data_IF_029324110942
#
_entry.id   IF_029324110942
#
_cell.length_a   1.000
_cell.length_b   1.000
_cell.length_c   1.000
_cell.angle_alpha   90.00
_cell.angle_beta   90.00
_cell.angle_gamma   90.00
#
_symmetry.space_group_name_H-M   'P 1'
#
loop_
_entity.id
_entity.type
_entity.pdbx_description
1 polymer ?
#
# COMPACT_ATOMS: atom_id res chain seq x y z
N UNK A 1 -18.70 -43.93 71.15
CA UNK A 1 -19.07 -43.29 69.95
C UNK A 1 -19.29 -43.72 68.60
N UNK A 2 -20.19 -43.71 67.88
CA UNK A 2 -20.42 -44.58 66.52
C UNK A 2 -19.53 -43.75 65.40
N UNK A 3 -18.67 -43.62 65.04
CA UNK A 3 -17.82 -43.17 64.19
C UNK A 3 -18.66 -43.16 62.71
N UNK A 4 -19.19 -44.17 62.19
CA UNK A 4 -19.80 -44.30 61.16
C UNK A 4 -20.96 -43.38 60.76
N UNK A 5 -21.34 -42.88 61.48
CA UNK A 5 -22.22 -41.53 61.36
C UNK A 5 -21.65 -40.55 60.92
N UNK A 6 -20.69 -40.27 61.57
CA UNK A 6 -19.98 -39.10 61.12
C UNK A 6 -19.54 -39.18 60.03
N UNK A 7 -18.88 -40.69 59.35
CA UNK A 7 -18.51 -40.99 58.52
C UNK A 7 -18.40 -40.29 57.43
N UNK A 8 -20.05 -41.22 57.10
CA UNK A 8 -21.18 -40.81 56.43
C UNK A 8 -21.64 -39.19 55.68
N UNK A 9 -21.99 -38.65 57.27
CA UNK A 9 -22.34 -37.01 56.84
C UNK A 9 -21.17 -36.02 56.08
N UNK A 10 -20.16 -36.55 56.52
CA UNK A 10 -19.30 -36.00 55.74
C UNK A 10 -18.43 -36.54 54.31
N UNK A 11 -18.87 -37.97 53.93
CA UNK A 11 -18.98 -38.27 52.57
C UNK A 11 -19.77 -37.66 52.23
N UNK A 12 -21.52 -37.75 52.36
CA UNK A 12 -22.13 -36.88 51.95
C UNK A 12 -21.64 -35.28 51.42
N UNK A 13 -21.55 -34.95 52.40
CA UNK A 13 -21.15 -33.08 52.00
C UNK A 13 -20.09 -32.95 51.24
N UNK A 14 -19.02 -34.00 51.47
CA UNK A 14 -18.02 -33.79 50.35
C UNK A 14 -17.98 -34.04 48.94
N UNK A 15 -19.41 -35.05 48.99
CA UNK A 15 -19.51 -35.09 47.57
C UNK A 15 -20.59 -34.61 47.03
N UNK A 16 -21.36 -33.30 47.85
CA UNK A 16 -22.34 -32.65 47.42
C UNK A 16 -20.80 -31.26 47.29
N UNK A 17 -20.05 -30.81 47.97
CA UNK A 17 -19.28 -30.14 47.80
C UNK A 17 -18.30 -30.16 46.34
N UNK A 18 -17.83 -31.27 46.10
CA UNK A 18 -17.25 -31.63 44.94
C UNK A 18 -18.84 -31.38 43.78
N UNK A 19 -19.47 -31.94 43.85
CA UNK A 19 -20.62 -31.54 42.82
C UNK A 19 -21.22 -29.82 42.44
N UNK A 20 -21.26 -29.39 43.66
CA UNK A 20 -21.37 -27.63 43.21
C UNK A 20 -19.81 -27.53 43.09
N UNK A 21 -18.83 -27.34 43.33
CA UNK A 21 -17.16 -27.11 42.48
C UNK A 21 -17.02 -27.64 41.01
N UNK A 22 -17.99 -28.95 40.17
CA UNK A 22 -17.89 -29.29 39.38
C UNK A 22 -18.82 -28.74 38.48
N UNK A 23 -20.19 -28.05 38.91
CA UNK A 23 -21.09 -27.42 37.91
C UNK A 23 -20.21 -26.03 38.14
N UNK A 24 -20.06 -25.22 39.06
CA UNK A 24 -19.33 -24.39 39.05
C UNK A 24 -17.67 -23.80 38.08
N UNK A 25 -16.77 -24.76 37.94
CA UNK A 25 -16.16 -25.14 36.79
C UNK A 25 -16.76 -25.35 35.30
N UNK A 26 -17.63 -25.90 35.69
CA UNK A 26 -18.53 -26.01 33.94
C UNK A 26 -19.06 -25.22 34.00
N UNK A 27 -19.44 -24.08 34.53
CA UNK A 27 -20.81 -22.95 34.41
C UNK A 27 -19.70 -21.32 34.08
N UNK A 28 -18.80 -21.61 34.87
CA UNK A 28 -17.47 -20.52 34.65
C UNK A 28 -16.75 -20.53 34.00
N UNK A 29 -16.20 -21.80 33.68
CA UNK A 29 -15.06 -22.54 32.93
C UNK A 29 -15.68 -22.28 30.65
N UNK A 30 -17.64 -21.73 31.09
CA UNK A 30 -18.15 -21.43 30.00
C UNK A 30 -18.04 -23.02 28.97
N UNK A 31 -18.30 -24.16 28.94
CA UNK A 31 -17.95 -25.53 28.71
C UNK A 31 -19.35 -25.63 28.12
N UNK A 32 -19.46 -25.61 26.48
CA UNK A 32 -20.30 -25.63 26.01
C UNK A 32 -20.10 -27.16 25.28
N UNK A 33 -21.00 -27.77 25.78
CA UNK A 33 -21.18 -29.34 25.54
C UNK A 33 -22.42 -29.65 24.43
N UNK A 34 -22.13 -28.61 23.71
CA UNK A 34 -23.06 -28.85 22.26
C UNK A 34 -22.31 -29.10 20.95
N UNK A 35 -23.12 -29.66 20.23
CA UNK A 35 -22.37 -30.64 18.74
C UNK A 35 -21.87 -28.75 17.75
N UNK A 36 -20.44 -29.21 17.98
CA UNK A 36 -19.99 -27.72 17.09
C UNK A 36 -19.70 -28.58 15.96
N UNK A 37 -19.25 -27.79 14.84
CA UNK A 37 -18.55 -27.85 13.70
C UNK A 37 -17.47 -26.88 13.74
N UNK A 38 -15.94 -26.95 13.26
CA UNK A 38 -14.81 -26.38 13.21
C UNK A 38 -14.38 -25.73 11.56
N UNK A 39 -13.62 -24.84 12.04
CA UNK A 39 -13.78 -24.30 10.37
C UNK A 39 -12.19 -23.50 10.96
N UNK A 40 -11.44 -23.41 9.83
CA UNK A 40 -10.13 -22.41 9.99
C UNK A 40 -10.80 -21.02 9.03
N UNK A 41 -9.60 -19.91 9.40
CA UNK A 41 -9.57 -18.86 8.77
C UNK A 41 -8.12 -18.16 8.37
N UNK A 42 -7.69 -18.09 7.57
CA UNK A 42 -6.66 -17.87 7.48
C UNK A 42 -6.34 -15.91 7.75
N UNK A 43 -5.55 -15.79 8.02
CA UNK A 43 -5.22 -13.71 8.00
C UNK A 43 -3.78 -13.85 8.07
N UNK A 44 -4.00 -12.43 7.41
CA UNK A 44 -2.41 -11.79 7.27
C UNK A 44 -1.99 -11.53 8.83
N UNK A 45 -2.72 -10.90 9.29
CA UNK A 45 -2.22 -10.56 10.73
C UNK A 45 -3.55 -10.78 12.01
N UNK A 46 -2.98 -11.61 12.57
CA UNK A 46 -4.53 -11.96 13.80
C UNK A 46 -4.09 -11.03 15.04
N UNK A 47 -3.43 -10.70 15.27
CA UNK A 47 -2.74 -9.71 16.72
C UNK A 47 -3.82 -9.46 17.62
N UNK A 48 -3.59 -9.54 18.84
CA UNK A 48 -4.52 -9.86 19.65
C UNK A 48 -5.42 -10.81 20.04
N UNK A 49 -5.99 -11.51 19.06
CA UNK A 49 -6.88 -13.00 18.87
C UNK A 49 -5.91 -13.89 19.55
N UNK A 50 -6.81 -14.54 20.75
CA UNK A 50 -6.47 -15.80 21.61
C UNK A 50 -7.16 -17.03 21.48
N UNK A 51 -6.83 -18.04 21.52
CA UNK A 51 -7.97 -19.23 21.97
C UNK A 51 -9.05 -18.80 23.05
N UNK A 52 -10.22 -19.21 22.90
CA UNK A 52 -11.13 -19.23 24.25
C UNK A 52 -11.71 -18.27 23.69
N UNK A 53 -11.92 -17.04 22.60
CA UNK A 53 -12.26 -15.64 22.33
C UNK A 53 -13.46 -15.96 21.56
N UNK A 54 -14.59 -15.39 21.74
CA UNK A 54 -16.01 -15.70 21.11
C UNK A 54 -15.68 -15.50 19.60
N UNK A 55 -16.50 -16.27 18.89
CA UNK A 55 -16.59 -16.21 17.16
C UNK A 55 -18.09 -15.24 17.48
N UNK A 56 -18.28 -14.55 16.45
CA UNK A 56 -20.17 -13.80 16.22
C UNK A 56 -20.27 -13.92 15.02
N UNK A 57 -21.71 -14.05 14.93
CA UNK A 57 -22.38 -13.64 13.56
C UNK A 57 -23.24 -12.82 13.70
N UNK A 58 -23.51 -11.79 13.24
CA UNK A 58 -24.49 -10.60 13.02
C UNK A 58 -24.32 -9.55 14.74
N UNK A 59 -23.16 -9.68 15.23
CA UNK A 59 -23.28 -9.59 16.62
C UNK A 59 -23.60 -10.82 18.01
N UNK A 60 -24.17 -12.14 17.28
CA UNK A 60 -24.46 -12.78 18.01
C UNK A 60 -23.55 -13.95 18.52
N UNK A 61 -23.21 -14.43 19.57
CA UNK A 61 -22.13 -15.52 19.80
C UNK A 61 -22.73 -16.41 19.38
N UNK A 62 -21.60 -17.19 18.28
CA UNK A 62 -22.00 -18.62 17.39
C UNK A 62 -20.94 -20.08 18.08
N UNK A 63 -20.22 -19.26 18.86
CA UNK A 63 -18.75 -20.32 18.67
C UNK A 63 -17.55 -19.58 19.73
N UNK A 64 -16.37 -19.71 19.34
CA UNK A 64 -15.49 -19.81 20.26
C UNK A 64 -14.08 -20.16 19.30
N UNK A 65 -13.08 -19.27 19.31
CA UNK A 65 -11.82 -19.94 18.95
C UNK A 65 -10.96 -20.68 19.44
N UNK A 66 -10.59 -21.45 18.50
CA UNK A 66 -9.85 -22.89 19.30
C UNK A 66 -8.41 -22.63 19.42
N UNK A 67 -7.78 -22.11 18.76
CA UNK A 67 -6.74 -22.11 18.19
C UNK A 67 -5.82 -20.91 17.17
N UNK A 68 -4.86 -20.00 17.24
CA UNK A 68 -4.26 -19.85 16.48
C UNK A 68 -2.86 -19.62 16.08
N UNK A 69 -2.28 -20.08 15.14
CA UNK A 69 -1.28 -20.71 14.67
C UNK A 69 -0.16 -19.84 14.22
N UNK A 70 1.16 -19.36 13.88
CA UNK A 70 1.72 -19.02 12.82
C UNK A 70 1.89 -19.83 11.72
N UNK A 71 1.56 -19.76 10.35
CA UNK A 71 2.00 -20.49 9.16
C UNK A 71 3.30 -19.58 8.35
N UNK A 72 3.59 -20.08 7.44
CA UNK A 72 4.28 -19.92 6.41
C UNK A 72 5.64 -18.98 7.07
N UNK A 73 6.26 -19.12 8.01
CA UNK A 73 7.21 -18.62 8.74
C UNK A 73 6.87 -17.54 9.52
N UNK A 74 5.73 -17.42 9.69
CA UNK A 74 4.86 -15.98 10.78
C UNK A 74 4.57 -14.91 9.42
N UNK A 75 4.58 -15.07 8.31
CA UNK A 75 3.75 -13.98 7.66
C UNK A 75 2.15 -14.35 7.76
N UNK A 76 1.29 -15.21 8.09
CA UNK A 76 0.19 -15.35 8.22
C UNK A 76 -0.57 -16.11 9.10
N UNK A 77 -1.89 -16.31 9.56
CA UNK A 77 -1.89 -16.81 10.86
C UNK A 77 -3.33 -17.72 10.21
N UNK A 78 -3.03 -18.82 11.22
CA UNK A 78 -3.95 -19.46 10.58
C UNK A 78 -5.17 -19.47 12.10
N UNK A 79 -6.49 -19.08 11.89
CA UNK A 79 -7.48 -19.14 13.13
C UNK A 79 -8.24 -20.70 13.23
N UNK A 80 -8.71 -21.42 13.82
CA UNK A 80 -9.01 -22.61 13.99
C UNK A 80 -9.88 -22.10 15.35
N UNK A 81 -11.54 -22.16 14.34
CA UNK A 81 -13.05 -22.19 15.60
C UNK A 81 -13.93 -22.84 15.36
N UNK A 82 -14.43 -23.18 16.56
CA UNK A 82 -15.62 -23.91 16.35
C UNK A 82 -16.58 -23.05 16.51
N UNK A 83 -17.76 -23.54 15.71
CA UNK A 83 -19.35 -22.40 15.49
C UNK A 83 -20.56 -23.86 15.64
N UNK A 84 -21.67 -23.28 15.95
CA UNK A 84 -22.75 -24.23 16.68
C UNK A 84 -23.08 -24.67 15.27
N UNK A 85 -23.83 -26.15 15.21
CA UNK A 85 -24.40 -26.82 14.01
C UNK A 85 -25.00 -26.42 13.39
N UNK A 86 -26.18 -25.68 13.95
CA UNK A 86 -26.84 -24.40 13.71
C UNK A 86 -26.37 -23.23 12.79
N UNK A 87 -25.77 -23.14 12.35
CA UNK A 87 -25.32 -22.28 11.86
C UNK A 87 -24.19 -22.68 10.57
N UNK A 88 -24.89 -22.30 9.40
CA UNK A 88 -24.59 -23.12 8.18
C UNK A 88 -23.46 -22.09 7.68
N UNK A 89 -21.81 -22.16 7.42
CA UNK A 89 -21.01 -21.34 6.46
C UNK A 89 -21.35 -21.46 5.31
N UNK A 90 -20.85 -20.23 4.18
CA UNK A 90 -21.18 -20.98 2.63
C UNK A 90 -19.80 -20.10 2.32
N UNK A 91 -19.68 -20.89 1.18
CA UNK A 91 -18.32 -20.46 0.71
C UNK A 91 -17.51 -19.31 0.26
N UNK A 92 -18.62 -18.24 0.05
CA UNK A 92 -17.83 -16.92 0.06
C UNK A 92 -18.14 -15.95 1.82
N UNK A 93 -18.82 -16.99 2.69
CA UNK A 93 -18.33 -16.27 3.96
C UNK A 93 -16.78 -15.13 4.61
N UNK A 94 -17.06 -14.46 5.00
CA UNK A 94 -15.79 -13.45 5.23
C UNK A 94 -15.60 -13.74 7.01
N UNK A 95 -14.22 -13.50 7.27
CA UNK A 95 -14.16 -13.65 8.52
C UNK A 95 -13.44 -12.31 9.23
N UNK A 96 -13.67 -11.43 10.38
CA UNK A 96 -12.99 -10.27 10.41
C UNK A 96 -12.65 -10.19 12.11
N UNK A 97 -11.30 -9.80 12.19
CA UNK A 97 -10.80 -9.60 13.57
C UNK A 97 -11.20 -8.20 14.20
N UNK A 98 -12.19 -7.83 15.21
CA UNK A 98 -12.92 -7.00 15.60
C UNK A 98 -12.53 -6.79 17.12
N UNK A 99 -12.71 -5.64 17.77
CA UNK A 99 -12.57 -5.42 19.14
C UNK A 99 -13.62 -5.75 19.86
N UNK A 100 -14.03 -6.85 21.00
CA UNK A 100 -14.93 -6.45 21.53
C UNK A 100 -15.25 -5.32 22.23
N UNK A 101 -14.10 -4.84 23.33
CA UNK A 101 -14.08 -3.54 23.73
C UNK A 101 -12.95 -2.72 23.91
N UNK A 102 -13.07 -1.78 24.30
CA UNK A 102 -11.82 -0.58 24.65
C UNK A 102 -10.67 -0.96 25.73
N UNK A 103 -10.08 -1.99 25.93
CA UNK A 103 -9.54 -2.51 26.89
C UNK A 103 -8.46 -3.84 25.83
N UNK A 104 -9.08 -3.79 24.82
CA UNK A 104 -8.06 -4.45 23.58
C UNK A 104 -8.66 -5.90 23.06
N UNK A 105 -9.77 -6.54 23.85
CA UNK A 105 -10.23 -8.01 23.74
C UNK A 105 -10.82 -8.02 22.41
N UNK A 106 -10.28 -9.36 21.45
CA UNK A 106 -11.02 -9.20 20.21
C UNK A 106 -11.89 -10.83 20.13
N UNK A 107 -13.05 -10.44 19.03
CA UNK A 107 -13.53 -11.52 18.76
C UNK A 107 -13.08 -11.90 17.50
N UNK A 108 -13.71 -12.78 16.91
CA UNK A 108 -14.18 -13.62 15.63
C UNK A 108 -15.61 -13.32 14.96
N UNK A 109 -15.54 -11.94 13.92
CA UNK A 109 -16.48 -11.65 13.53
C UNK A 109 -16.93 -12.80 12.07
N UNK A 110 -17.78 -13.18 11.47
CA UNK A 110 -18.24 -14.15 10.57
C UNK A 110 -19.36 -13.22 10.18
N UNK A 111 -19.09 -13.05 8.31
CA UNK A 111 -20.25 -12.21 7.96
C UNK A 111 -20.82 -13.43 6.67
N UNK A 112 -21.85 -13.48 6.61
CA UNK A 112 -22.62 -13.96 5.00
C UNK A 112 -22.19 -13.56 3.90
N UNK A 113 -21.52 -14.43 3.23
CA UNK A 113 -21.18 -13.45 1.59
C UNK A 113 -22.74 -14.19 0.57
N UNK A 114 -22.40 -13.78 -0.61
CA UNK A 114 -23.72 -13.92 -1.38
C UNK A 114 -23.85 -15.42 -2.16
N UNK A 115 -22.83 -16.15 -2.12
CA UNK A 115 -22.69 -17.78 -2.69
C UNK A 115 -23.69 -18.23 -1.74
N UNK A 116 -24.86 -19.08 -1.93
CA UNK A 116 -25.55 -19.80 -1.63
C UNK A 116 -24.53 -21.64 -1.40
N UNK A 117 -23.97 -21.79 -1.70
CA UNK A 117 -23.38 -22.84 -1.61
C UNK A 117 -22.50 -23.11 0.19
N UNK A 118 -22.93 -24.42 0.43
CA UNK A 118 -22.49 -24.82 1.61
C UNK A 118 -20.82 -24.99 1.99
N UNK A 119 -20.61 -24.19 2.53
CA UNK A 119 -18.78 -24.48 3.12
C UNK A 119 -18.85 -26.62 3.73
N UNK A 120 -17.78 -27.32 3.64
CA UNK A 120 -18.14 -28.14 4.05
C UNK A 120 -17.22 -27.88 5.54
N UNK A 121 -17.62 -28.59 6.22
CA UNK A 121 -16.81 -28.76 7.43
C UNK A 121 -15.46 -29.03 7.57
N UNK A 122 -14.76 -28.18 8.68
CA UNK A 122 -13.30 -28.16 8.09
C UNK A 122 -12.87 -27.13 7.08
N UNK A 123 -13.58 -26.58 6.31
CA UNK A 123 -13.57 -25.50 5.28
C UNK A 123 -12.86 -24.57 5.71
N UNK A 124 -11.55 -23.90 5.02
CA UNK A 124 -10.95 -22.72 5.31
C UNK A 124 -11.63 -21.76 4.48
N UNK A 125 -11.26 -20.56 5.22
CA UNK A 125 -11.61 -19.22 4.62
C UNK A 125 -10.25 -18.61 4.10
N UNK A 126 -10.42 -17.96 3.04
CA UNK A 126 -8.64 -17.84 2.47
C UNK A 126 -8.44 -16.36 2.69
N UNK A 127 -7.11 -16.05 2.40
CA UNK A 127 -6.84 -14.61 3.12
C UNK A 127 -7.85 -13.85 2.45
N UNK A 128 -8.18 -13.52 1.26
CA UNK A 128 -8.92 -12.71 0.44
C UNK A 128 -10.20 -12.60 1.00
N UNK A 129 -10.65 -13.28 1.98
CA UNK A 129 -12.06 -13.35 2.31
C UNK A 129 -11.58 -13.02 3.93
N UNK A 130 -10.30 -12.77 4.38
CA UNK A 130 -10.31 -12.23 6.22
C UNK A 130 -10.19 -10.67 5.99
N UNK A 131 -10.65 -10.36 6.75
CA UNK A 131 -9.94 -8.61 7.11
C UNK A 131 -9.13 -8.72 8.82
N UNK A 132 -7.80 -8.35 8.74
CA UNK A 132 -7.20 -8.66 9.94
C UNK A 132 -7.85 -7.37 10.93
N UNK A 133 -6.97 -7.29 12.23
CA UNK A 133 -7.81 -6.30 13.23
C UNK A 133 -7.07 -5.44 13.14
N UNK A 134 -7.86 -3.82 13.09
CA UNK A 134 -7.49 -3.03 12.99
C UNK A 134 -6.59 -2.76 13.93
N UNK A 135 -5.12 -2.18 13.50
CA UNK A 135 -3.55 -1.90 14.48
C UNK A 135 -3.63 -0.85 14.53
N UNK A 136 -4.29 -0.30 16.20
CA UNK A 136 -4.17 1.00 16.78
C UNK A 136 -3.00 1.78 16.85
N UNK A 137 -1.79 0.75 17.10
CA UNK A 137 -0.43 1.20 16.95
C UNK A 137 0.05 2.11 15.16
N UNK A 138 -0.55 0.98 14.74
CA UNK A 138 -0.67 1.90 13.07
C UNK A 138 -1.25 2.87 12.87
N UNK A 139 -2.85 3.28 13.33
CA UNK A 139 -3.24 4.30 13.85
C UNK A 139 -3.12 5.47 13.98
N UNK A 140 -2.39 5.20 15.45
CA UNK A 140 -2.05 6.52 16.10
C UNK A 140 -0.37 6.89 15.67
N UNK A 141 0.16 6.25 14.98
CA UNK A 141 1.12 5.99 13.97
C UNK A 141 1.77 7.26 12.70
N UNK A 142 0.05 6.89 12.76
CA UNK A 142 -0.32 7.41 11.28
C UNK A 142 -1.10 9.28 11.48
N UNK A 143 -1.12 9.51 12.73
CA UNK A 143 -1.32 10.81 13.03
C UNK A 143 0.25 11.52 13.80
N UNK A 144 1.26 10.59 13.93
CA UNK A 144 2.58 11.43 13.90
C UNK A 144 2.88 12.73 13.07
N UNK A 145 2.62 12.46 12.06
CA UNK A 145 2.77 13.86 10.90
C UNK A 145 2.30 14.76 11.14
N UNK A 146 0.82 14.47 11.79
CA UNK A 146 -0.22 15.32 11.53
C UNK A 146 0.45 16.37 13.57
N UNK A 147 0.95 15.36 14.20
CA UNK A 147 0.97 15.76 15.65
C UNK A 147 2.48 16.65 14.88
N UNK A 148 3.65 16.27 14.35
CA UNK A 148 4.56 16.72 14.32
C UNK A 148 4.10 18.51 12.99
N UNK A 149 3.48 18.54 12.67
CA UNK A 149 2.96 19.40 11.99
C UNK A 149 2.33 21.15 12.93
N UNK A 150 1.96 20.34 14.06
CA UNK A 150 1.84 21.04 15.23
C UNK A 150 2.61 21.79 15.95
N UNK A 151 3.04 22.85 15.60
CA UNK A 151 4.00 23.95 16.62
C UNK A 151 3.71 24.19 18.09
N UNK A 152 4.14 22.72 18.61
CA UNK A 152 4.57 23.21 20.49
C UNK A 152 4.32 24.30 20.92
N UNK A 153 4.77 25.35 20.38
CA UNK A 153 4.40 27.23 20.88
C UNK A 153 3.38 27.26 20.54
N UNK A 154 2.41 27.06 19.52
CA UNK A 154 1.16 27.62 19.17
C UNK A 154 0.33 27.11 19.85
N UNK A 155 0.72 25.89 20.51
CA UNK A 155 -0.18 24.76 21.00
C UNK A 155 -0.44 25.31 22.85
N UNK A 156 0.67 25.65 23.16
CA UNK A 156 1.22 25.92 24.77
C UNK A 156 0.50 27.75 24.34
N UNK A 157 0.60 28.48 23.58
CA UNK A 157 0.12 29.64 23.76
C UNK A 157 -1.54 30.03 23.47
N UNK A 158 -2.17 28.75 23.04
CA UNK A 158 -3.72 28.66 22.90
C UNK A 158 -3.53 28.01 24.02
N UNK A 159 -3.23 26.97 25.02
CA UNK A 159 -3.50 26.67 26.28
C UNK A 159 -3.50 27.51 27.37
N UNK A 160 -2.09 28.87 26.87
CA UNK A 160 -2.20 29.91 28.00
C UNK A 160 -3.23 30.94 27.73
N UNK A 161 -3.34 31.06 26.53
CA UNK A 161 -5.03 31.86 27.09
C UNK A 161 -6.00 31.47 26.66
N UNK A 162 -6.53 30.24 26.84
CA UNK A 162 -7.24 29.20 27.35
C UNK A 162 -7.25 29.94 28.93
N UNK A 163 -6.34 29.69 29.59
CA UNK A 163 -6.38 29.62 31.00
C UNK A 163 -6.38 31.17 31.71
N UNK A 164 -5.68 32.04 30.67
CA UNK A 164 -6.04 33.60 30.84
C UNK A 164 -7.26 33.94 31.15
N UNK A 165 -7.97 33.46 29.65
CA UNK A 165 -9.29 33.94 29.76
C UNK A 165 -10.37 33.09 30.82
N UNK A 166 -9.81 32.02 31.46
CA UNK A 166 -10.65 31.43 32.13
C UNK A 166 -10.39 31.45 33.81
N UNK A 167 -9.02 32.48 33.71
CA UNK A 167 -8.44 32.78 35.13
C UNK A 167 -9.15 34.33 35.26
N UNK A 168 -9.77 35.08 34.59
CA UNK A 168 -10.29 36.48 34.53
C UNK A 168 -9.44 37.49 34.50
N UNK A 169 -8.46 36.82 33.47
CA UNK A 169 -7.11 37.72 33.25
C UNK A 169 -6.84 38.40 31.34
N UNK A 170 -8.24 38.24 30.51
CA UNK A 170 -8.67 38.87 29.90
C UNK A 170 -8.28 40.10 29.66
N UNK A 171 -7.68 41.00 28.65
CA UNK A 171 -7.26 42.53 28.56
C UNK A 171 -7.81 43.72 29.23
N UNK A 172 -7.04 44.37 29.90
CA UNK A 172 -7.38 45.41 30.84
C UNK A 172 -7.78 46.52 29.56
N UNK A 173 -9.13 47.51 30.19
CA UNK A 173 -9.63 48.37 29.45
C UNK A 173 -8.67 49.63 28.79
N UNK A 174 -7.49 49.23 29.14
CA UNK A 174 -6.62 49.87 28.60
C UNK A 174 -5.75 49.62 27.48
N UNK A 175 -5.87 48.55 27.46
CA UNK A 175 -5.43 47.22 26.08
C UNK A 175 -6.27 48.09 25.06
N UNK A 176 -7.85 47.64 25.04
CA UNK A 176 -8.65 48.16 24.45
C UNK A 176 -8.70 49.42 24.03
N UNK A 177 -8.11 50.42 24.82
CA UNK A 177 -8.25 51.74 24.61
C UNK A 177 -7.14 52.30 23.69
N UNK A 178 -6.00 51.62 24.34
CA UNK A 178 -4.63 51.90 23.34
C UNK A 178 -4.64 51.24 21.81
N UNK A 179 -5.16 50.33 21.66
CA UNK A 179 -5.69 49.88 20.60
C UNK A 179 -6.86 50.69 19.71
N UNK A 180 -7.74 51.20 19.92
CA UNK A 180 -8.74 51.97 19.43
C UNK A 180 -7.99 53.59 18.97
N UNK A 181 -7.37 53.97 20.21
CA UNK A 181 -6.49 54.75 19.61
C UNK A 181 -5.40 55.08 18.38
N UNK A 182 -5.05 53.83 18.31
CA UNK A 182 -3.88 53.02 16.93
C UNK A 182 -4.79 52.87 15.56
N UNK A 183 -6.22 52.29 15.75
CA UNK A 183 -6.98 52.38 14.94
C UNK A 183 -7.82 53.71 14.71
N UNK A 184 -7.63 54.05 15.57
CA UNK A 184 -7.93 55.69 14.92
C UNK A 184 -7.05 56.55 14.07
N UNK A 185 -5.66 56.52 14.78
CA UNK A 185 -4.40 57.29 14.32
C UNK A 185 -4.35 56.70 12.55
N UNK A 186 -4.62 55.15 12.56
CA UNK A 186 -4.87 54.93 10.99
C UNK A 186 -5.84 54.91 10.20
N UNK A 187 -6.70 55.44 10.89
CA UNK A 187 -7.94 56.02 9.84
C UNK A 187 -7.68 57.34 10.14
N UNK A 188 -7.21 58.32 10.07
CA UNK A 188 -7.22 59.74 10.07
C UNK A 188 -5.68 59.54 9.27
N UNK A 189 -5.12 58.83 9.58
CA UNK A 189 -3.82 58.71 8.08
C UNK A 189 -4.80 58.16 6.51
N UNK A 190 -5.52 57.63 6.48
CA UNK A 190 -6.60 57.28 5.41
C UNK A 190 -7.31 58.22 4.64
N UNK A 191 -7.28 59.10 5.15
CA UNK A 191 -8.11 60.51 4.12
C UNK A 191 -7.54 60.36 2.84
N UNK A 192 -6.11 60.38 3.07
CA UNK A 192 -5.16 60.27 1.85
C UNK A 192 -6.30 59.33 0.66
N UNK A 193 -6.05 58.06 1.10
CA UNK A 193 -6.55 56.85 0.22
C UNK A 193 -8.02 56.90 -0.13
N UNK A 194 -8.84 57.42 0.51
CA UNK A 194 -10.04 57.93 0.24
C UNK A 194 -9.67 58.69 -1.02
N UNK A 195 -9.31 59.59 -0.91
CA UNK A 195 -9.17 60.52 -1.88
C UNK A 195 -8.64 59.75 -3.24
N UNK A 196 -7.99 59.16 -3.01
CA UNK A 196 -7.68 57.90 -4.34
C UNK A 196 -8.41 57.49 -4.71
N UNK A 197 -8.92 56.65 -4.14
CA UNK A 197 -10.14 55.69 -4.47
C UNK A 197 -11.34 56.53 -5.22
N UNK A 198 -11.45 57.77 -4.34
CA UNK A 198 -12.88 58.84 -4.95
C UNK A 198 -12.11 59.23 -6.80
N UNK A 199 -10.70 59.43 -6.71
CA UNK A 199 -9.97 59.58 -7.91
C UNK A 199 -9.76 58.16 -8.76
N UNK A 200 -9.84 57.29 -8.43
CA UNK A 200 -9.58 56.16 -8.84
C UNK A 200 -11.25 55.63 -9.75
N UNK A 201 -11.80 56.38 -8.92
CA UNK A 201 -13.88 55.84 -9.38
C UNK A 201 -14.09 56.73 -10.50
N UNK A 202 -13.72 58.16 -10.87
CA UNK A 202 -13.85 58.87 -11.28
C UNK A 202 -13.35 58.66 -12.68
N UNK A 203 -11.95 58.05 -12.91
CA UNK A 203 -11.10 57.31 -13.79
C UNK A 203 -11.62 55.93 -14.17
N UNK A 204 -12.18 54.87 -13.74
CA UNK A 204 -13.09 54.07 -13.92
C UNK A 204 -14.51 54.27 -14.79
N UNK A 205 -15.12 55.18 -14.03
CA UNK A 205 -16.53 55.82 -14.64
C UNK A 205 -15.97 56.46 -16.04
N UNK A 206 -15.15 57.34 -15.91
CA UNK A 206 -14.85 58.03 -17.32
C UNK A 206 -14.58 56.99 -17.82
N UNK A 207 -13.60 55.86 -18.22
CA UNK A 207 -13.06 54.91 -19.16
C UNK A 207 -13.99 54.04 -19.53
N UNK A 208 -15.09 54.40 -18.48
CA UNK A 208 -16.06 53.11 -19.04
C UNK A 208 -17.21 53.21 -19.74
N UNK A 209 -17.67 54.75 -19.78
CA UNK A 209 -18.32 55.90 -21.14
C UNK A 209 -17.47 55.57 -21.99
N UNK A 210 -16.58 55.89 -22.36
CA UNK A 210 -15.44 55.57 -23.18
C UNK A 210 -15.13 55.05 -24.18
N UNK A 211 -15.68 53.43 -23.50
CA UNK A 211 -15.50 52.09 -24.04
C UNK A 211 -16.84 51.74 -24.40
N UNK A 212 -17.99 52.62 -24.38
CA UNK A 212 -19.47 51.60 -25.11
C UNK A 212 -19.16 51.44 -26.21
N UNK A 213 -19.19 51.78 -27.12
CA UNK A 213 -18.80 52.07 -28.63
C UNK A 213 -18.57 50.62 -28.99
N UNK A 214 -17.20 50.44 -28.38
CA UNK A 214 -16.46 49.24 -28.54
C UNK A 214 -17.26 47.91 -27.84
N UNK A 215 -18.13 47.98 -27.07
CA UNK A 215 -18.93 47.08 -26.57
C UNK A 215 -19.83 46.43 -27.72
N UNK A 216 -20.57 47.50 -28.65
CA UNK A 216 -21.63 47.44 -29.48
C UNK A 216 -20.87 46.10 -30.66
N UNK A 217 -19.69 47.15 -31.21
CA UNK A 217 -19.17 46.83 -31.93
C UNK A 217 -18.64 45.00 -31.61
N UNK A 218 -18.21 44.56 -30.74
CA UNK A 218 -17.92 43.75 -29.65
C UNK A 218 -19.30 42.54 -30.17
N UNK A 219 -20.72 42.75 -30.21
CA UNK A 219 -21.91 42.28 -29.89
C UNK A 219 -21.85 41.81 -31.30
N UNK A 220 -21.67 43.26 -32.15
CA UNK A 220 -22.12 42.49 -33.55
C UNK A 220 -21.44 42.04 -34.19
N UNK A 221 -20.13 41.54 -33.78
CA UNK A 221 -19.00 40.52 -34.35
C UNK A 221 -19.20 39.45 -33.38
N UNK A 222 -20.42 38.77 -32.38
CA UNK A 222 -20.20 37.55 -31.80
C UNK A 222 -21.62 36.65 -32.83
N UNK A 223 -22.55 38.11 -33.09
CA UNK A 223 -23.98 37.79 -33.87
C UNK A 223 -23.48 37.39 -35.73
N UNK A 224 -22.41 37.69 -35.80
CA UNK A 224 -21.45 37.47 -37.21
C UNK A 224 -20.90 35.94 -37.00
N UNK A 225 -20.03 35.98 -35.97
CA UNK A 225 -19.48 34.87 -35.86
C UNK A 225 -20.34 33.99 -35.55
N UNK A 226 -21.67 33.85 -34.76
CA UNK A 226 -22.55 32.75 -34.19
C UNK A 226 -23.28 32.21 -35.68
N UNK A 227 -23.51 33.64 -36.45
CA UNK A 227 -24.71 32.85 -37.85
C UNK A 227 -23.16 32.35 -38.73
N UNK A 228 -22.57 32.93 -38.94
CA UNK A 228 -21.35 32.03 -39.69
C UNK A 228 -21.00 30.61 -39.48
N UNK A 229 -20.93 30.07 -37.92
CA UNK A 229 -21.05 29.10 -37.20
C UNK A 229 -21.89 28.06 -37.43
N UNK A 230 -23.39 28.24 -37.54
CA UNK A 230 -24.23 27.83 -37.94
C UNK A 230 -24.71 27.88 -39.55
N UNK A 231 -24.12 28.07 -40.57
CA UNK A 231 -24.22 28.35 -41.64
C UNK A 231 -22.94 27.58 -42.06
N UNK A 232 -21.98 27.07 -41.56
CA UNK A 232 -21.18 25.96 -41.81
C UNK A 232 -21.12 24.88 -40.94
N UNK A 233 -22.13 24.27 -40.19
CA UNK A 233 -22.15 22.79 -39.73
C UNK A 233 -22.15 22.01 -40.53
N UNK A 234 -22.25 21.84 -41.85
CA UNK A 234 -22.22 20.71 -42.89
C UNK A 234 -20.80 20.14 -43.23
N UNK A 235 -19.87 21.21 -42.98
CA UNK A 235 -18.58 20.62 -43.61
C UNK A 235 -17.76 20.29 -42.21
N UNK A 236 -18.19 20.51 -41.29
CA UNK A 236 -17.78 20.39 -39.98
C UNK A 236 -18.13 18.45 -39.84
N UNK A 237 -19.26 18.17 -40.13
CA UNK A 237 -19.60 17.08 -39.82
C UNK A 237 -19.14 16.06 -40.72
N UNK A 238 -18.51 16.63 -42.12
CA UNK A 238 -18.19 15.65 -42.70
C UNK A 238 -16.89 15.53 -42.53
N UNK A 239 -15.89 16.52 -41.88
CA UNK A 239 -14.31 16.30 -41.69
C UNK A 239 -14.36 15.37 -40.40
N UNK A 240 -15.38 15.24 -39.33
CA UNK A 240 -15.22 14.11 -38.40
C UNK A 240 -15.71 12.99 -38.81
N UNK A 241 -16.49 12.69 -40.22
CA UNK A 241 -16.43 11.47 -40.70
C UNK A 241 -15.42 10.98 -41.39
N UNK A 242 -14.49 11.53 -42.04
CA UNK A 242 -13.08 11.51 -42.44
C UNK A 242 -12.42 11.03 -41.88
N UNK A 243 -12.57 11.84 -40.36
CA UNK A 243 -11.63 10.95 -39.17
C UNK A 243 -11.71 10.06 -38.28
N UNK A 244 -12.84 9.52 -38.46
CA UNK A 244 -13.12 7.75 -38.30
C UNK A 244 -13.24 6.92 -39.34
N UNK A 245 -13.05 7.60 -40.47
CA UNK A 245 -12.55 5.96 -41.71
C UNK A 245 -11.13 6.14 -41.54
N UNK A 246 -10.44 7.10 -41.40
CA UNK A 246 -9.12 7.00 -41.49
C UNK A 246 -8.25 6.15 -40.02
N UNK A 247 -8.99 6.69 -39.19
CA UNK A 247 -8.81 5.91 -37.59
C UNK A 247 -9.02 3.96 -37.97
N UNK A 248 -10.13 3.57 -38.80
CA UNK A 248 -10.17 2.36 -39.04
C UNK A 248 -9.40 2.12 -39.75
N UNK A 249 -8.94 2.77 -40.86
CA UNK A 249 -7.87 2.22 -41.81
C UNK A 249 -6.74 1.90 -40.83
N UNK A 250 -6.20 2.46 -39.62
CA UNK A 250 -4.78 2.36 -39.52
C UNK A 250 -5.33 1.41 -38.01
N UNK A 251 -6.32 0.78 -37.95
CA UNK A 251 -7.03 -0.34 -36.72
C UNK A 251 -6.52 -1.45 -37.41
N UNK A 252 -6.93 -1.44 -39.03
CA UNK A 252 -7.01 -2.79 -40.25
C UNK A 252 -5.50 -2.98 -40.65
N UNK A 253 -4.57 -1.19 -40.57
CA UNK A 253 -3.12 -2.02 -40.70
C UNK A 253 -2.68 -2.79 -39.50
N UNK A 254 -2.86 -2.39 -38.55
CA UNK A 254 -2.43 -2.50 -37.19
C UNK A 254 -3.14 -4.14 -37.24
N UNK A 255 -4.11 -4.35 -37.32
CA UNK A 255 -4.65 -6.07 -37.26
C UNK A 255 -4.33 -7.00 -38.40
N UNK A 256 -3.84 -6.25 -39.79
CA UNK A 256 -2.53 -7.19 -40.85
C UNK A 256 -1.74 -7.68 -40.13
N UNK A 257 -1.13 -6.43 -39.72
CA UNK A 257 0.48 -6.46 -39.10
C UNK A 257 0.49 -7.49 -38.05
N UNK A 258 0.00 -7.55 -37.27
CA UNK A 258 -0.02 -8.41 -35.78
C UNK A 258 0.87 -9.81 -36.03
N UNK A 259 0.52 -10.64 -36.90
CA UNK A 259 0.88 -11.76 -37.88
C UNK A 259 2.66 -11.17 -37.63
N UNK A 260 3.75 -9.68 -38.34
CA UNK A 260 4.68 -9.63 -38.72
C UNK A 260 5.11 -9.38 -37.17
N UNK A 261 4.60 -9.06 -36.42
CA UNK A 261 5.17 -8.11 -35.28
C UNK A 261 5.30 -9.48 -34.25
N UNK A 262 4.54 -10.78 -34.37
CA UNK A 262 4.20 -12.21 -33.63
C UNK A 262 5.70 -12.63 -33.84
N UNK A 263 5.98 -13.15 -35.37
CA UNK A 263 7.25 -13.14 -35.91
C UNK A 263 8.73 -12.81 -35.57
N UNK A 264 8.60 -11.00 -35.56
CA UNK A 264 10.00 -10.17 -34.95
C UNK A 264 9.95 -10.73 -33.24
N UNK A 265 9.32 -11.26 -32.43
CA UNK A 265 8.92 -11.61 -30.82
C UNK A 265 9.69 -13.16 -31.37
N UNK A 266 9.47 -14.23 -32.17
CA UNK A 266 10.38 -15.14 -32.21
C UNK A 266 12.15 -15.00 -32.66
N UNK A 267 12.29 -13.91 -32.89
CA UNK A 267 13.24 -13.71 -33.34
C UNK A 267 14.35 -13.00 -31.85
N UNK A 268 13.64 -12.59 -31.02
CA UNK A 268 14.31 -12.60 -29.53
C UNK A 268 14.35 -13.55 -29.10
N UNK A 269 13.35 -15.01 -28.49
CA UNK A 269 14.09 -16.02 -28.14
C UNK A 269 15.03 -16.70 -28.27
N UNK A 270 15.37 -16.89 -29.66
CA UNK A 270 16.86 -17.15 -30.07
C UNK A 270 18.62 -16.49 -29.84
N UNK A 271 18.02 -15.33 -28.69
CA UNK A 271 18.85 -14.59 -28.27
C UNK A 271 18.78 -14.41 -26.52
N UNK A 272 17.37 -15.01 -26.19
CA UNK A 272 16.99 -14.59 -24.51
C UNK A 272 17.43 -16.04 -24.02
N UNK A 273 17.29 -17.23 -25.12
CA UNK A 273 17.32 -18.64 -24.28
C UNK A 273 19.12 -18.85 -24.27
N UNK A 274 19.66 -18.41 -24.60
CA UNK A 274 21.12 -18.95 -24.40
C UNK A 274 21.49 -18.19 -23.08
N UNK A 275 20.80 -16.73 -22.27
CA UNK A 275 21.46 -15.96 -21.72
C UNK A 275 20.82 -16.39 -20.31
N UNK A 276 19.43 -17.17 -20.44
CA UNK A 276 18.71 -17.37 -18.94
C UNK A 276 19.39 -18.80 -18.84
N UNK A 277 19.67 -19.48 -20.18
CA UNK A 277 20.52 -21.03 -19.78
C UNK A 277 21.83 -20.78 -19.13
N UNK A 278 22.21 -19.37 -19.38
CA UNK A 278 23.89 -19.04 -19.21
C UNK A 278 23.61 -18.23 -17.59
N UNK A 279 22.99 -18.56 -16.84
CA UNK A 279 22.64 -17.40 -15.88
C UNK A 279 23.63 -17.52 -15.05
N UNK A 280 24.05 -18.73 -14.13
CA UNK A 280 25.13 -19.54 -13.89
C UNK A 280 26.51 -18.74 -13.78
N UNK A 281 26.46 -18.96 -15.04
CA UNK A 281 27.79 -18.89 -15.59
C UNK A 281 28.09 -17.29 -15.76
N UNK A 282 26.84 -16.67 -16.42
CA UNK A 282 27.38 -15.27 -16.44
C UNK A 282 27.57 -14.78 -14.87
N UNK A 283 26.69 -15.22 -13.61
CA UNK A 283 26.94 -14.87 -12.50
C UNK A 283 28.11 -15.36 -11.79
N UNK A 284 28.77 -15.97 -12.22
CA UNK A 284 30.31 -16.72 -11.90
C UNK A 284 31.03 -15.33 -12.39
N UNK A 285 30.87 -15.02 -13.28
CA UNK A 285 32.06 -14.38 -14.62
C UNK A 285 31.53 -12.68 -13.19
N UNK A 286 30.48 -12.51 -13.24
CA UNK A 286 30.18 -10.96 -12.40
C UNK A 286 30.71 -11.56 -11.58
N UNK A 287 30.88 -12.39 -10.57
CA UNK A 287 31.58 -12.34 -9.18
C UNK A 287 33.10 -12.36 -9.15
N UNK A 288 33.59 -13.03 -10.26
CA UNK A 288 34.68 -12.92 -10.28
C UNK A 288 35.75 -11.83 -10.85
N UNK A 289 34.67 -11.51 -11.96
CA UNK A 289 35.34 -9.85 -12.39
C UNK A 289 35.98 -8.71 -11.22
N UNK A 290 35.49 -8.39 -10.43
CA UNK A 290 36.15 -7.22 -9.47
C UNK A 290 37.13 -8.24 -8.95
N UNK A 291 37.41 -9.71 -8.13
CA UNK A 291 38.81 -10.06 -8.24
C UNK A 291 40.11 -10.20 -9.39
N UNK A 292 39.22 -10.53 -10.61
CA UNK A 292 40.43 -10.07 -11.62
C UNK A 292 40.81 -8.74 -11.93
N UNK A 293 39.63 -8.18 -11.80
CA UNK A 293 40.00 -6.41 -12.14
C UNK A 293 41.14 -5.79 -10.83
N UNK A 294 40.90 -6.30 -9.91
CA UNK A 294 41.76 -5.96 -8.43
C UNK A 294 43.40 -6.75 -9.09
N UNK A 295 43.20 -8.20 -9.54
CA UNK A 295 44.26 -8.77 -9.82
C UNK A 295 44.77 -7.48 -10.72
N UNK A 296 44.56 -7.48 -11.82
CA UNK A 296 45.02 -6.47 -13.00
C UNK A 296 45.42 -5.06 -12.64
N UNK A 297 44.60 -4.47 -11.53
CA UNK A 297 45.07 -3.24 -10.92
C UNK A 297 46.22 -3.41 -9.92
N UNK A 298 45.72 -4.52 -8.98
CA UNK A 298 47.28 -4.49 -8.77
C UNK A 298 48.84 -4.93 -9.54
N UNK A 299 48.76 -5.69 -10.39
CA UNK A 299 50.02 -5.49 -11.52
C UNK A 299 49.77 -4.63 -12.44
N UNK A 300 49.00 -3.64 -12.21
CA UNK A 300 49.18 -2.16 -12.92
C UNK A 300 50.09 -1.45 -12.27
N UNK A 301 49.32 -1.12 -10.62
CA UNK A 301 49.64 -0.06 -9.79
C UNK A 301 50.93 -0.13 -8.98
N UNK A 302 51.44 -1.61 -9.24
CA UNK A 302 53.23 -1.76 -8.68
C UNK A 302 54.14 -0.90 -8.33
N UNK A 303 54.08 -0.55 -10.34
CA UNK A 303 55.44 -0.09 -10.57
C UNK A 303 54.73 1.60 -11.76
N UNK A 304 53.24 2.08 -11.31
CA UNK A 304 53.31 3.05 -11.61
C UNK A 304 52.39 2.72 -13.16
N UNK A 305 51.87 4.07 -14.11
CA UNK A 305 51.34 3.92 -15.19
C UNK A 305 51.83 3.15 -16.33
N UNK A 306 52.23 1.81 -16.11
CA UNK A 306 52.98 1.25 -17.09
C UNK A 306 53.01 -0.50 -16.80
N UNK A 307 52.32 -1.32 -17.54
CA UNK A 307 52.60 -3.13 -16.86
C UNK A 307 53.84 -3.34 -17.59
N UNK A 308 54.35 -4.17 -16.67
CA UNK A 308 55.71 -4.52 -16.63
C UNK A 308 55.41 -6.47 -17.21
N UNK A 309 54.66 -6.40 -18.28
CA UNK A 309 54.61 -8.01 -18.97
C UNK A 309 55.13 -8.40 -20.03
N UNK A 310 55.82 -9.61 -20.23
CA UNK A 310 56.31 -10.24 -21.66
C UNK A 310 55.45 -11.12 -22.01
N UNK A 311 54.63 -10.65 -22.97
CA UNK A 311 53.86 -11.15 -23.79
C UNK A 311 54.52 -12.78 -24.68
N UNK A 312 54.17 -14.10 -23.99
CA UNK A 312 54.66 -15.16 -24.38
C UNK A 312 53.21 -16.10 -25.22
N UNK A 313 52.54 -16.32 -25.23
CA UNK A 313 51.81 -16.63 -26.22
C UNK A 313 50.30 -16.11 -26.24
N UNK A 314 49.28 -15.84 -27.34
CA UNK A 314 48.03 -15.85 -27.28
C UNK A 314 47.81 -16.99 -28.13
N UNK A 315 46.42 -17.71 -27.71
CA UNK A 315 45.93 -18.58 -28.11
C UNK A 315 44.09 -18.54 -27.80
N UNK A 316 43.40 -18.75 -28.69
CA UNK A 316 42.06 -18.33 -28.76
C UNK A 316 40.90 -19.88 -28.84
N UNK A 317 40.60 -20.32 -27.95
CA UNK A 317 39.89 -21.49 -28.09
C UNK A 317 38.07 -20.94 -28.41
N UNK A 318 38.41 -21.45 -29.76
CA UNK A 318 36.53 -20.99 -30.59
C UNK A 318 36.10 -22.84 -30.42
N UNK A 319 34.60 -22.43 -29.93
CA UNK A 319 33.90 -23.61 -30.40
C UNK A 319 33.62 -24.28 -31.71
N UNK A 320 33.27 -24.92 -32.03
CA UNK A 320 32.89 -25.73 -33.44
C UNK A 320 31.81 -24.99 -33.99
N UNK A 321 31.46 -24.12 -34.79
CA UNK A 321 30.14 -23.43 -35.33
C UNK A 321 28.77 -24.29 -35.61
N UNK A 322 28.92 -25.98 -35.03
CA UNK A 322 28.03 -26.87 -34.80
C UNK A 322 27.66 -27.31 -33.17
N UNK A 323 26.60 -26.96 -32.88
CA UNK A 323 26.48 -26.99 -31.27
C UNK A 323 26.87 -28.43 -30.70
N UNK A 324 28.02 -29.10 -29.91
CA UNK A 324 28.77 -30.37 -29.51
C UNK A 324 29.91 -30.24 -30.59
N UNK A 325 30.75 -29.62 -31.24
CA UNK A 325 31.76 -29.65 -32.09
C UNK A 325 33.02 -29.34 -31.21
N UNK A 326 34.20 -30.13 -31.89
CA UNK A 326 35.33 -30.15 -31.14
C UNK A 326 36.08 -29.03 -30.94
N UNK A 327 36.41 -28.31 -29.96
CA UNK A 327 37.35 -26.97 -29.38
C UNK A 327 38.14 -26.93 -30.19
N UNK A 328 38.28 -25.72 -30.74
CA UNK A 328 39.25 -25.46 -31.98
C UNK A 328 40.33 -24.39 -31.13
N UNK A 329 41.85 -24.77 -30.71
CA UNK A 329 42.49 -23.76 -30.33
C UNK A 329 43.70 -23.17 -31.52
N UNK A 330 42.85 -22.06 -31.60
CA UNK A 330 43.74 -21.25 -32.57
C UNK A 330 44.65 -19.99 -32.41
N UNK A 331 46.21 -20.58 -32.33
CA UNK A 331 47.45 -19.58 -32.15
C UNK A 331 47.44 -18.29 -32.24
N UNK A 332 47.03 -17.47 -31.93
CA UNK A 332 46.96 -15.83 -32.67
C UNK A 332 48.74 -15.62 -32.81
N UNK A 333 49.57 -15.47 -31.16
CA UNK A 333 50.69 -15.47 -31.65
C UNK A 333 51.37 -15.83 -30.36
N UNK A 334 53.24 -16.32 -30.48
CA UNK A 334 53.57 -16.99 -29.58
C UNK A 334 55.17 -16.81 -30.17
N UNK A 335 55.74 -16.43 -29.32
CA UNK A 335 57.51 -16.30 -29.26
C UNK A 335 58.43 -17.25 -28.83
N UNK A 336 58.95 -18.46 -29.45
CA UNK A 336 59.34 -19.12 -29.35
C UNK A 336 60.76 -19.53 -28.68
N UNK A 337 61.40 -18.01 -28.77
CA UNK A 337 63.18 -18.00 -28.35
C UNK A 337 63.05 -16.86 -27.62
N UNK A 338 64.10 -16.48 -26.67
CA UNK A 338 64.31 -15.87 -25.55
C UNK A 338 63.90 -16.44 -23.89
N UNK A 339 63.04 -15.35 -23.28
CA UNK A 339 62.27 -15.48 -21.72
C UNK A 339 61.16 -16.65 -22.02
N UNK A 340 60.89 -16.79 -23.50
CA UNK A 340 59.28 -17.79 -23.46
C UNK A 340 59.78 -19.12 -23.97
N UNK A 341 60.98 -19.57 -24.33
CA UNK A 341 61.52 -20.68 -24.53
C UNK A 341 60.63 -21.71 -23.87
N UNK A 342 60.16 -22.65 -24.40
CA UNK A 342 59.49 -24.07 -23.84
C UNK A 342 60.46 -24.57 -22.78
N UNK A 343 60.60 -25.14 -21.61
CA UNK A 343 61.66 -25.94 -21.28
C UNK A 343 61.31 -27.07 -20.99
#
# INVERSE_FOLDING_TARGET
MRITGTAIKLGAFSLVLLLFTAVIVVVFGQMRFDRTTGYSAIFSNSSGLRPGQFVRASGVEVGKVKDVKLIEGGSKARVDFDVERSLELFEESTASVRYLNLIGDRYLELKRGDSDRRMPSGGTIPVERTEPALDLDALIGGFRPLFRALDPEKVNNIAQSIITVFQGQGGTINDILDQTASLTSTLADRDQAIGEVIRNLNTVLDTTVRHQEQFDETLVNFERLITGLKNRADPIASSVADISDAAGTVADLLTDNRPVLQDTVGYLDAVQQPLVDQKDQLNDILVRLPDALKIIGRAGGVYGDFFNFYLCDISLKLNGLQPGGPVRTVRVTSQPSGRCTPK
#
